data_IF_754256562705
#
_entry.id   IF_754256562705
#
_cell.length_a   1.000
_cell.length_b   1.000
_cell.length_c   1.000
_cell.angle_alpha   90.00
_cell.angle_beta   90.00
_cell.angle_gamma   90.00
#
_symmetry.space_group_name_H-M   'P 1'
#
loop_
_entity.id
_entity.type
_entity.pdbx_description
1 polymer ?
#
# COMPACT_ATOMS: atom_id res chain seq x y z
N UNK A 1 3.90 12.14 -23.46
CA UNK A 1 4.13 10.83 -22.93
C UNK A 1 4.87 11.23 -21.48
N UNK A 2 6.00 11.76 -21.33
CA UNK A 2 7.27 12.29 -20.37
C UNK A 2 6.24 12.77 -18.97
N UNK A 3 5.30 13.33 -19.35
CA UNK A 3 4.56 14.30 -18.47
C UNK A 3 3.41 13.06 -17.75
N UNK A 4 2.93 12.19 -18.42
CA UNK A 4 2.02 11.07 -18.04
C UNK A 4 2.50 10.43 -17.40
N UNK A 5 4.06 9.91 -17.92
CA UNK A 5 5.61 9.15 -17.00
C UNK A 5 5.84 9.73 -15.38
N UNK A 6 5.69 11.22 -15.41
CA UNK A 6 6.03 11.73 -14.44
C UNK A 6 4.54 11.51 -13.09
N UNK A 7 3.96 11.94 -13.84
CA UNK A 7 2.33 11.86 -13.05
C UNK A 7 2.84 10.67 -12.31
N UNK A 8 2.54 9.52 -12.74
CA UNK A 8 2.67 8.17 -12.11
C UNK A 8 3.39 7.97 -11.80
N UNK A 9 4.87 8.40 -11.77
CA UNK A 9 6.27 8.09 -11.01
C UNK A 9 6.17 9.01 -9.36
N UNK A 10 4.84 10.06 -9.43
CA UNK A 10 4.94 11.14 -8.58
C UNK A 10 3.79 9.99 -7.48
N UNK A 11 2.85 9.54 -8.15
CA UNK A 11 1.68 8.54 -7.09
C UNK A 11 2.38 7.66 -6.40
N UNK A 12 2.21 7.80 -4.84
CA UNK A 12 2.15 6.68 -4.09
C UNK A 12 1.17 5.25 -4.26
N UNK A 13 0.21 5.42 -5.13
CA UNK A 13 -0.30 3.71 -5.55
C UNK A 13 -1.32 4.41 -6.67
N UNK A 14 -1.55 3.99 -7.52
CA UNK A 14 -3.09 4.77 -8.69
C UNK A 14 -3.82 2.78 -9.26
N UNK A 15 -4.76 3.05 -8.98
CA UNK A 15 -5.96 1.98 -9.64
C UNK A 15 -6.00 1.98 -11.18
N UNK A 16 -6.68 0.88 -11.72
CA UNK A 16 -6.80 0.83 -13.36
C UNK A 16 -7.69 2.24 -13.44
N UNK A 17 -8.75 2.83 -13.09
CA UNK A 17 -9.71 3.73 -13.55
C UNK A 17 -8.40 4.66 -13.81
N UNK A 18 -7.90 5.16 -12.75
CA UNK A 18 -7.03 6.35 -12.92
C UNK A 18 -5.83 6.07 -13.79
N UNK A 19 -5.17 5.31 -13.85
CA UNK A 19 -4.08 4.91 -14.65
C UNK A 19 -4.81 4.93 -16.68
N UNK A 20 -6.28 4.61 -16.39
CA UNK A 20 -6.80 4.60 -17.53
C UNK A 20 -7.15 6.09 -18.21
N UNK A 21 -7.54 6.97 -17.06
CA UNK A 21 -7.77 8.66 -17.51
C UNK A 21 -6.51 9.05 -17.62
N UNK A 22 -5.16 9.15 -17.05
CA UNK A 22 -4.23 9.48 -17.30
C UNK A 22 -3.69 9.44 -18.32
N UNK A 23 -3.44 8.37 -18.68
CA UNK A 23 -3.05 7.21 -20.26
C UNK A 23 -4.31 7.15 -21.60
N UNK A 24 -5.20 7.53 -21.23
CA UNK A 24 -6.28 8.03 -22.26
C UNK A 24 -6.07 6.73 -23.25
N UNK A 25 -6.26 6.22 -22.95
CA UNK A 25 -6.18 4.40 -23.64
C UNK A 25 -7.32 3.53 -23.23
N UNK A 26 -7.87 3.42 -24.39
CA UNK A 26 -9.47 1.87 -24.26
C UNK A 26 -8.95 0.67 -23.54
N UNK A 27 -9.82 0.43 -22.86
CA UNK A 27 -9.38 -0.74 -22.02
C UNK A 27 -8.70 -1.73 -22.68
N UNK A 28 -8.96 -2.28 -23.42
CA UNK A 28 -7.91 -3.28 -24.42
C UNK A 28 -6.36 -2.74 -24.47
N UNK A 29 -6.32 -1.74 -24.98
CA UNK A 29 -5.10 -0.83 -25.27
C UNK A 29 -4.33 -0.99 -23.32
N UNK A 30 -4.73 -0.82 -22.47
CA UNK A 30 -4.60 -0.27 -20.95
C UNK A 30 -4.36 -1.44 -20.96
N UNK A 31 -5.31 -2.55 -20.72
CA UNK A 31 -4.62 -3.69 -20.23
C UNK A 31 -3.54 -4.54 -20.90
N UNK A 32 -3.03 -4.30 -22.62
CA UNK A 32 -2.13 -4.63 -22.78
C UNK A 32 -0.84 -4.17 -21.83
N UNK A 33 -0.98 -2.73 -21.98
CA UNK A 33 0.16 -1.39 -21.72
C UNK A 33 0.17 -2.58 -20.24
N UNK A 34 -0.70 -2.05 -19.60
CA UNK A 34 -0.55 -2.87 -17.48
C UNK A 34 0.39 -4.25 -18.18
N UNK A 35 0.44 -5.35 -18.97
CA UNK A 35 0.83 -6.21 -18.61
C UNK A 35 2.12 -6.44 -19.17
N UNK A 36 2.45 -5.50 -20.07
CA UNK A 36 4.05 -5.25 -20.66
C UNK A 36 4.82 -4.39 -19.87
N UNK A 37 4.02 -3.39 -18.64
CA UNK A 37 4.98 -2.87 -17.46
C UNK A 37 5.07 -3.55 -16.96
N UNK A 38 4.31 -4.79 -15.70
CA UNK A 38 4.57 -5.59 -14.85
C UNK A 38 5.70 -6.33 -15.91
N UNK A 39 5.51 -6.75 -16.91
CA UNK A 39 6.71 -7.79 -17.84
C UNK A 39 8.16 -6.79 -17.32
N UNK A 40 7.97 -5.86 -17.83
CA UNK A 40 9.22 -4.84 -17.95
C UNK A 40 10.13 -4.67 -16.05
N UNK A 41 9.05 -5.10 -15.42
CA UNK A 41 9.58 -4.65 -14.08
C UNK A 41 9.30 -3.21 -13.85
N UNK A 42 8.63 -2.28 -14.69
CA UNK A 42 8.49 -1.25 -14.68
C UNK A 42 7.15 -0.60 -13.52
N UNK A 43 6.29 -1.30 -13.54
CA UNK A 43 4.87 -1.62 -12.63
C UNK A 43 4.45 -2.42 -11.72
N UNK A 44 4.52 -2.28 -10.55
CA UNK A 44 4.45 -2.90 -9.33
C UNK A 44 2.82 -3.21 -9.04
N UNK A 45 2.68 -4.71 -8.84
CA UNK A 45 1.37 -5.31 -8.66
C UNK A 45 0.78 -5.36 -6.48
N UNK A 46 0.31 -3.62 -6.54
CA UNK A 46 0.05 -4.35 -4.77
C UNK A 46 -0.86 -5.22 -4.53
N UNK A 47 -1.97 -4.95 -5.22
CA UNK A 47 -3.03 -6.06 -5.60
C UNK A 47 -3.82 -6.05 -6.73
N UNK A 48 -4.61 -6.83 -7.10
CA UNK A 48 -5.46 -6.89 -8.20
C UNK A 48 -5.93 -5.52 -8.59
N UNK A 49 -5.47 -4.68 -9.60
CA UNK A 49 -6.53 -3.19 -10.17
C UNK A 49 -5.60 -2.10 -9.27
N UNK A 50 -4.74 -2.76 -8.52
CA UNK A 50 -3.93 -1.68 -7.61
C UNK A 50 -2.02 -1.80 -7.99
N UNK A 51 -1.76 -0.41 -8.30
CA UNK A 51 -0.38 -0.43 -8.91
C UNK A 51 0.67 0.57 -8.20
N UNK A 52 1.68 0.72 -8.27
CA UNK A 52 3.12 1.52 -7.83
C UNK A 52 3.93 1.59 -9.44
N UNK A 53 4.83 2.36 -9.25
CA UNK A 53 6.21 2.37 -10.53
C UNK A 53 7.00 1.54 -9.36
N UNK A 54 7.94 1.05 -10.43
CA UNK A 54 9.42 1.18 -9.35
C UNK A 54 10.27 2.39 -9.31
N UNK A 55 10.08 3.52 -10.26
CA UNK A 55 10.63 4.70 -10.12
C UNK A 55 10.32 4.91 -8.94
N UNK A 56 8.60 5.29 -8.37
CA UNK A 56 8.19 5.37 -7.41
C UNK A 56 9.20 5.07 -5.82
N UNK A 57 9.13 3.46 -5.90
CA UNK A 57 10.07 2.51 -5.06
C UNK A 57 11.43 2.77 -4.93
N UNK A 58 11.59 3.39 -6.16
CA UNK A 58 13.31 3.55 -5.52
C UNK A 58 13.58 4.88 -5.19
N UNK A 59 12.56 5.83 -5.25
CA UNK A 59 12.87 7.34 -4.53
C UNK A 59 12.45 7.14 -3.12
N UNK A 60 12.15 5.90 -2.72
CA UNK A 60 11.74 5.74 -1.11
C UNK A 60 13.11 5.37 -0.12
N UNK A 61 14.15 4.48 -1.10
CA UNK A 61 15.24 3.75 -0.95
C UNK A 61 16.28 4.80 0.16
N UNK A 62 16.54 6.25 -0.05
CA UNK A 62 17.32 7.08 0.33
C UNK A 62 16.65 7.44 1.66
N UNK A 63 15.50 7.33 1.90
CA UNK A 63 14.98 7.56 3.09
C UNK A 63 14.12 6.31 3.99
N UNK A 64 14.38 5.49 4.89
CA UNK A 64 14.05 4.45 5.67
C UNK A 64 12.92 4.95 6.47
N UNK A 65 12.94 6.24 6.58
CA UNK A 65 12.08 6.69 7.75
C UNK A 65 10.38 6.48 7.11
N UNK A 66 10.44 7.03 5.53
CA UNK A 66 9.49 7.57 4.55
C UNK A 66 9.03 6.58 4.12
N UNK A 67 10.54 5.40 3.63
CA UNK A 67 9.73 4.15 3.17
C UNK A 67 8.76 3.13 4.05
N UNK A 68 9.23 3.03 5.56
CA UNK A 68 8.59 2.81 6.33
C UNK A 68 6.95 2.83 6.59
N UNK A 69 6.72 4.29 6.56
CA UNK A 69 5.96 4.78 6.25
C UNK A 69 4.67 4.35 5.81
N UNK A 70 5.71 5.02 4.11
CA UNK A 70 4.32 4.07 3.00
C UNK A 70 4.22 2.84 3.20
N UNK A 71 4.76 1.49 3.35
CA UNK A 71 4.20 0.59 3.83
C UNK A 71 2.99 0.45 4.73
N UNK A 72 3.09 1.42 5.68
CA UNK A 72 2.50 1.49 6.64
C UNK A 72 0.97 2.29 5.89
N UNK A 73 1.13 3.17 5.13
CA UNK A 73 -0.14 4.02 4.57
C UNK A 73 -0.35 2.81 3.70
N UNK A 74 0.30 1.85 2.80
CA UNK A 74 -0.09 1.08 1.58
C UNK A 74 -1.38 0.05 2.38
N UNK A 75 -0.93 -0.28 3.78
CA UNK A 75 -1.52 -1.29 4.74
C UNK A 75 -3.36 -0.74 4.34
N UNK A 76 -3.22 0.49 4.83
CA UNK A 76 -4.60 1.53 5.02
C UNK A 76 -5.45 0.93 3.36
N UNK A 77 -4.63 1.28 2.54
CA UNK A 77 -5.00 1.57 1.11
C UNK A 77 -5.50 0.15 0.57
N UNK A 78 -4.92 -0.96 0.78
CA UNK A 78 -4.80 -2.42 -0.22
C UNK A 78 -6.32 -2.40 0.66
N UNK A 79 -6.58 -3.07 1.87
CA UNK A 79 -7.83 -3.21 2.62
C UNK A 79 -8.51 -2.12 3.17
N UNK A 80 -9.48 -1.37 3.07
CA UNK A 80 -9.91 -0.51 3.35
C UNK A 80 -11.22 -0.72 3.90
N UNK A 81 -11.98 -0.33 5.63
CA UNK A 81 -11.54 0.46 6.52
C UNK A 81 -10.31 -1.37 7.25
N UNK A 82 -9.50 -0.24 7.61
CA UNK A 82 -8.20 -1.19 8.33
C UNK A 82 -7.24 0.19 9.50
N UNK A 83 -6.99 -0.47 10.22
CA UNK A 83 -5.65 0.08 10.66
C UNK A 83 -4.61 -0.86 11.15
N UNK A 84 -2.93 -0.11 11.33
CA UNK A 84 -2.10 -0.97 11.38
C UNK A 84 -2.12 -1.67 13.03
N UNK A 85 -1.98 -3.00 13.27
CA UNK A 85 -2.33 -3.34 14.38
C UNK A 85 -1.86 -4.71 14.75
N UNK A 86 -1.74 -5.22 15.78
CA UNK A 86 -1.49 -6.76 16.19
C UNK A 86 0.23 -6.58 16.51
N UNK A 87 0.99 -7.79 15.72
CA UNK A 87 1.94 -7.97 15.76
C UNK A 87 2.95 -6.77 15.29
N UNK A 88 2.67 -6.53 14.30
CA UNK A 88 3.82 -5.04 13.71
C UNK A 88 3.55 -4.28 14.13
N UNK A 89 2.11 -3.66 15.11
CA UNK A 89 2.10 -2.01 15.80
C UNK A 89 2.84 -2.27 16.71
N UNK A 90 2.81 -3.64 17.96
CA UNK A 90 3.50 -3.98 18.52
C UNK A 90 5.61 -3.96 18.42
N UNK A 91 5.80 -4.60 17.20
CA UNK A 91 7.02 -4.51 17.37
C UNK A 91 7.59 -2.84 17.24
N UNK A 92 6.44 -2.41 16.21
CA UNK A 92 7.20 -0.85 16.41
C UNK A 92 7.18 -0.18 17.52
N UNK A 93 6.50 -0.57 18.31
CA UNK A 93 6.37 0.09 19.82
C UNK A 93 7.30 -0.68 21.06
N UNK A 94 8.33 -1.15 19.82
CA UNK A 94 9.14 -1.95 20.99
C UNK A 94 8.59 -2.93 21.83
N UNK A 95 7.42 -3.10 21.72
CA UNK A 95 6.95 -4.33 23.26
C UNK A 95 6.83 -5.84 23.01
N UNK A 96 7.50 -6.04 21.65
CA UNK A 96 8.11 -7.37 21.33
C UNK A 96 9.38 -7.11 20.52
N UNK A 97 10.96 -8.15 21.22
CA UNK A 97 11.86 -7.91 20.53
C UNK A 97 12.19 -8.38 18.86
N UNK A 98 11.31 -8.85 18.56
CA UNK A 98 11.65 -10.11 17.15
C UNK A 98 10.73 -8.77 15.89
N UNK A 99 11.49 -8.64 14.62
CA UNK A 99 10.67 -8.07 13.79
C UNK A 99 9.39 -9.39 13.44
N UNK A 100 8.39 -8.28 12.81
CA UNK A 100 7.49 -9.36 12.04
C UNK A 100 7.64 -9.96 10.58
N UNK A 101 7.09 -10.80 10.14
CA UNK A 101 7.51 -10.83 8.64
C UNK A 101 6.14 -10.01 7.79
N UNK A 102 5.85 -9.10 7.95
CA UNK A 102 4.48 -8.01 7.23
C UNK A 102 4.01 -7.30 8.24
N UNK A 103 2.85 -6.35 7.40
CA UNK A 103 2.66 -5.22 8.20
C UNK A 103 0.88 -5.84 9.28
N UNK A 104 0.74 -6.28 9.73
CA UNK A 104 -0.24 -6.65 10.43
C UNK A 104 -1.12 -5.42 10.88
N UNK A 105 -2.61 -5.92 10.24
CA UNK A 105 -3.75 -4.63 10.52
C UNK A 105 -4.98 -5.19 10.83
N UNK A 106 -5.88 -4.76 11.50
CA UNK A 106 -7.29 -5.31 11.35
C UNK A 106 -8.36 -4.38 10.84
N UNK A 107 -9.15 -5.06 10.05
CA UNK A 107 -10.60 -4.53 9.30
C UNK A 107 -11.46 -5.41 9.71
N UNK A 108 -12.83 -4.21 9.43
CA UNK A 108 -14.02 -4.50 9.37
C UNK A 108 -14.39 -5.80 8.39
N UNK A 109 -13.60 -6.00 6.91
CA UNK A 109 -14.06 -6.71 6.04
C UNK A 109 -13.19 -8.18 6.68
N UNK A 110 -13.55 -9.38 5.55
CA UNK A 110 -13.14 -10.98 5.85
C UNK A 110 -11.50 -10.73 5.94
N UNK A 111 -10.71 -11.15 7.42
CA UNK A 111 -9.43 -11.65 6.77
C UNK A 111 -9.16 -12.35 5.80
N UNK A 112 -7.52 -11.60 5.87
CA UNK A 112 -7.34 -11.72 4.09
C UNK A 112 -5.47 -11.70 4.59
N UNK A 113 -5.05 -12.23 3.47
CA UNK A 113 -3.42 -11.86 3.33
C UNK A 113 -3.15 -11.21 1.80
N UNK A 114 -2.51 -10.53 1.48
CA UNK A 114 -2.22 -9.78 0.65
C UNK A 114 -0.41 -10.64 0.23
N UNK A 115 -0.17 -11.00 -0.53
CA UNK A 115 1.48 -10.74 -1.38
C UNK A 115 2.13 -9.83 -2.54
N UNK A 116 2.99 -9.09 -2.25
CA UNK A 116 3.22 -8.49 -3.31
C UNK A 116 4.64 -9.00 -3.17
N UNK A 117 5.77 -7.93 -4.16
CA UNK A 117 6.86 -8.20 -4.10
C UNK A 117 7.33 -7.21 -3.16
N UNK A 118 6.66 -6.68 -2.13
CA UNK A 118 7.11 -5.79 -0.96
C UNK A 118 7.17 -6.21 0.54
N UNK A 119 6.13 -7.16 0.07
CA UNK A 119 5.80 -8.00 1.38
C UNK A 119 4.72 -8.47 1.52
N UNK A 120 4.17 -9.14 2.77
CA UNK A 120 3.03 -9.58 3.48
C UNK A 120 2.06 -8.28 4.02
N UNK A 121 0.73 -8.25 3.80
CA UNK A 121 0.11 -7.33 4.03
C UNK A 121 -0.96 -8.28 5.08
N UNK A 122 -1.16 -8.22 5.89
CA UNK A 122 -1.82 -9.50 7.01
C UNK A 122 -3.26 -8.98 7.31
N UNK A 123 -4.57 -9.15 7.54
CA UNK A 123 -5.96 -8.41 7.58
C UNK A 123 -6.05 -9.71 8.59
N UNK A 124 -7.11 -8.80 9.89
CA UNK A 124 -7.43 -10.20 10.30
C UNK A 124 -9.30 -9.16 11.03
N UNK A 125 -10.08 -10.12 10.52
CA UNK A 125 -11.37 -9.74 10.62
C UNK A 125 -11.97 -8.76 12.26
N UNK A 126 -12.13 -7.88 12.69
CA UNK A 126 -12.83 -7.54 13.93
C UNK A 126 -13.95 -7.43 13.86
N UNK A 127 -15.17 -7.81 15.21
CA UNK A 127 -16.40 -6.81 15.09
C UNK A 127 -16.07 -5.10 15.25
N UNK A 128 -17.06 -4.60 14.20
CA UNK A 128 -17.31 -3.43 14.29
C UNK A 128 -17.31 -2.66 15.47
N UNK A 129 -18.14 -2.95 16.73
CA UNK A 129 -17.89 -2.70 17.93
C UNK A 129 -16.18 -2.65 18.76
N UNK A 130 -15.09 -3.43 18.17
CA UNK A 130 -14.48 -3.60 18.14
C UNK A 130 -12.97 -2.43 17.33
N UNK A 131 -13.89 -1.90 16.56
CA UNK A 131 -12.42 -1.21 15.73
C UNK A 131 -12.68 -0.16 16.30
N UNK A 132 -11.56 0.37 17.51
CA UNK A 132 -11.14 1.49 17.72
C UNK A 132 -9.95 1.22 18.13
N UNK A 133 -9.29 2.59 18.76
CA UNK A 133 -8.44 2.73 19.81
C UNK A 133 -6.87 3.15 18.59
N UNK A 134 -7.29 3.34 17.91
CA UNK A 134 -6.41 3.94 16.82
C UNK A 134 -6.35 5.33 16.41
N UNK A 135 -4.97 6.04 16.35
CA UNK A 135 -4.41 7.62 15.80
C UNK A 135 -4.08 7.94 14.51
N UNK A 136 -4.36 8.42 13.93
CA UNK A 136 -4.18 8.88 12.38
C UNK A 136 -2.57 9.47 12.58
N UNK A 137 -1.80 9.07 11.91
CA UNK A 137 -0.11 9.32 11.34
C UNK A 137 -0.56 10.03 10.31
N UNK A 138 1.14 10.45 9.75
CA UNK A 138 1.10 11.23 8.29
C UNK A 138 2.15 10.49 6.96
N UNK A 139 1.81 10.27 6.31
CA UNK A 139 2.65 10.41 4.72
C UNK A 139 2.12 11.36 3.97
N UNK A 140 3.09 11.84 3.96
CA UNK A 140 3.09 12.79 2.32
C UNK A 140 1.91 13.88 2.44
N UNK A 141 1.03 14.19 4.09
CA UNK A 141 0.44 14.83 3.84
C UNK A 141 -1.21 13.63 3.98
N UNK A 142 -0.76 12.78 3.39
CA UNK A 142 -1.72 11.42 3.75
C UNK A 142 -2.01 10.99 4.89
N UNK A 143 -3.14 10.46 5.60
CA UNK A 143 -3.49 9.83 6.75
C UNK A 143 -3.29 8.42 6.65
N UNK A 144 -2.46 7.72 8.11
CA UNK A 144 -2.14 6.99 8.40
C UNK A 144 -3.00 6.30 9.71
N UNK A 145 -3.70 5.59 9.72
CA UNK A 145 -4.51 4.81 10.78
C UNK A 145 -3.47 3.67 11.39
N UNK A 146 -3.57 3.93 12.52
CA UNK A 146 -2.36 2.92 13.23
C UNK A 146 -3.00 2.42 14.90
N UNK A 147 -2.93 1.52 15.27
CA UNK A 147 -2.65 1.13 17.03
C UNK A 147 -1.97 2.31 17.09
N UNK A 148 -3.40 2.32 18.51
CA UNK A 148 -2.59 3.47 19.65
C UNK A 148 -2.09 2.37 20.84
N UNK A 149 -1.00 2.79 21.57
CA UNK A 149 -0.11 2.11 22.39
C UNK A 149 -0.76 1.42 23.46
#
# INVERSE_FOLDING_TARGET
MKQKDELLRNLPYFNKSTLGEILDKSEENLNYWVKKMIKQGDLVVLKKGFYTTKLYLLGLEKNPLLRESYFEYLANVIRYPSYVSLEYALSKYGLIPEGVFGITSVTLKSSRTYKNSLGNFIYRNIKENLFFGFEDREFEGKRIKMATK
#
